data_IF_238284978491
#
_entry.id   IF_238284978491
#
_cell.length_a   1.000
_cell.length_b   1.000
_cell.length_c   1.000
_cell.angle_alpha   90.00
_cell.angle_beta   90.00
_cell.angle_gamma   90.00
#
_symmetry.space_group_name_H-M   'P 1'
#
loop_
_entity.id
_entity.type
_entity.pdbx_description
1 polymer ?
#
# COMPACT_ATOMS: atom_id res chain seq x y z
N UNK A 1 23.81 -15.81 -29.49
CA UNK A 1 22.48 -14.90 -29.50
C UNK A 1 21.31 -16.06 -29.31
N UNK A 2 19.77 -15.97 -28.01
CA UNK A 2 19.50 -14.89 -28.41
C UNK A 2 19.15 -14.30 -26.33
N UNK A 3 18.99 -13.21 -26.44
CA UNK A 3 18.39 -12.59 -25.30
C UNK A 3 16.51 -12.72 -25.28
N UNK A 4 16.51 -12.09 -24.26
CA UNK A 4 15.09 -11.45 -24.12
C UNK A 4 13.66 -11.98 -23.97
N UNK A 5 13.31 -12.31 -23.33
CA UNK A 5 11.58 -11.82 -22.78
C UNK A 5 11.04 -12.55 -21.81
N UNK A 6 11.54 -12.31 -20.19
CA UNK A 6 10.71 -12.04 -19.42
C UNK A 6 9.56 -11.27 -19.18
N UNK A 7 8.74 -10.57 -19.79
CA UNK A 7 7.99 -9.28 -19.43
C UNK A 7 6.55 -9.98 -19.98
N UNK A 8 5.57 -10.22 -19.32
CA UNK A 8 4.56 -9.69 -18.99
C UNK A 8 3.83 -11.41 -17.85
N UNK A 9 3.72 -10.93 -17.17
CA UNK A 9 2.60 -11.48 -16.13
C UNK A 9 2.03 -10.75 -14.60
N UNK A 10 2.54 -9.55 -14.90
CA UNK A 10 2.01 -8.29 -13.96
C UNK A 10 0.30 -7.59 -14.48
N UNK A 11 0.61 -7.24 -15.77
CA UNK A 11 -1.06 -6.88 -16.14
C UNK A 11 -2.12 -7.28 -15.56
N UNK A 12 -1.81 -8.56 -15.60
CA UNK A 12 -3.51 -9.68 -15.45
C UNK A 12 -3.94 -9.79 -14.05
N UNK A 13 -3.29 -9.82 -12.93
CA UNK A 13 -3.28 -10.11 -11.71
C UNK A 13 -3.82 -8.54 -10.89
N UNK A 14 -3.73 -7.55 -11.67
CA UNK A 14 -3.67 -5.68 -11.06
C UNK A 14 -5.13 -5.21 -11.77
N UNK A 15 -6.14 -5.84 -12.58
CA UNK A 15 -7.17 -6.10 -13.22
C UNK A 15 -8.33 -6.40 -12.37
N UNK A 16 -7.60 -8.08 -11.66
CA UNK A 16 -9.01 -8.79 -11.05
C UNK A 16 -8.86 -7.93 -9.73
N UNK A 17 -7.88 -7.51 -9.35
CA UNK A 17 -7.60 -6.94 -7.82
C UNK A 17 -8.70 -5.41 -7.75
N UNK A 18 -8.39 -4.46 -8.80
CA UNK A 18 -8.78 -3.06 -9.22
C UNK A 18 -10.84 -3.87 -9.19
N UNK A 19 -11.37 -4.56 -9.84
CA UNK A 19 -12.25 -5.29 -9.86
C UNK A 19 -13.17 -5.68 -8.45
N UNK A 20 -12.09 -6.17 -7.48
CA UNK A 20 -12.80 -6.16 -6.40
C UNK A 20 -12.76 -5.75 -5.02
N UNK A 21 -12.36 -3.99 -5.09
CA UNK A 21 -11.76 -3.40 -4.46
C UNK A 21 -13.06 -2.63 -4.27
N UNK A 22 -14.08 -2.34 -3.46
CA UNK A 22 -15.16 -1.54 -3.03
C UNK A 22 -15.01 0.08 -3.17
N UNK A 23 -13.63 0.32 -2.42
CA UNK A 23 -13.42 1.54 -2.42
C UNK A 23 -12.38 1.57 -3.47
N UNK A 24 -11.93 3.07 -4.47
CA UNK A 24 -11.15 3.78 -5.25
C UNK A 24 -10.05 4.13 -4.33
N UNK A 25 -9.08 4.45 -5.12
CA UNK A 25 -7.39 4.54 -4.39
C UNK A 25 -7.38 6.09 -3.63
N UNK A 26 -8.06 6.93 -4.26
CA UNK A 26 -8.28 8.21 -3.93
C UNK A 26 -8.79 8.14 -2.53
N UNK A 27 -10.41 7.19 -2.03
CA UNK A 27 -10.72 7.06 -0.89
C UNK A 27 -9.66 6.54 0.26
N UNK A 28 -8.99 5.24 -0.59
CA UNK A 28 -8.01 4.56 0.89
C UNK A 28 -6.73 5.88 0.85
N UNK A 29 -6.50 6.70 0.19
CA UNK A 29 -6.04 8.08 0.19
C UNK A 29 -6.23 8.96 1.16
N UNK A 30 -7.93 9.84 1.62
CA UNK A 30 -8.21 10.08 2.33
C UNK A 30 -8.62 9.36 3.58
N UNK A 31 -9.02 8.31 3.51
CA UNK A 31 -8.69 7.90 4.91
C UNK A 31 -7.60 7.39 5.88
N UNK A 32 -6.13 8.10 5.29
CA UNK A 32 -5.20 7.54 5.91
C UNK A 32 -4.60 9.32 5.86
N UNK A 33 -5.20 10.20 5.68
CA UNK A 33 -5.16 11.53 5.46
C UNK A 33 -5.00 12.38 6.81
N UNK A 34 -5.96 11.90 7.66
CA UNK A 34 -5.90 12.04 9.05
C UNK A 34 -4.53 11.61 10.34
N UNK A 35 -3.43 10.59 9.65
CA UNK A 35 -2.39 10.45 10.17
C UNK A 35 -1.26 11.65 9.89
N UNK A 36 -1.45 12.22 8.88
CA UNK A 36 -0.30 12.94 8.32
C UNK A 36 1.34 12.46 7.31
N UNK A 37 1.33 13.57 6.71
CA UNK A 37 2.86 12.95 5.97
C UNK A 37 2.56 13.02 4.64
N UNK A 38 3.46 12.83 4.03
CA UNK A 38 3.70 12.20 2.61
C UNK A 38 3.36 10.56 2.24
N UNK A 39 2.32 10.01 1.31
CA UNK A 39 1.91 9.45 0.97
C UNK A 39 3.09 8.98 -0.06
N UNK A 40 3.96 7.52 -0.09
CA UNK A 40 4.86 7.57 -0.86
C UNK A 40 4.97 6.22 -1.75
N UNK A 41 4.00 5.31 -1.26
CA UNK A 41 3.51 3.64 -1.76
C UNK A 41 2.39 3.40 -1.40
N UNK A 42 1.46 3.44 -2.71
CA UNK A 42 0.25 2.67 -1.96
C UNK A 42 -0.24 1.49 -3.26
N UNK A 43 -0.33 0.14 -2.87
CA UNK A 43 -0.41 -1.12 -3.07
C UNK A 43 -1.69 -1.66 -2.64
N UNK A 44 -2.62 -1.99 -3.52
CA UNK A 44 -3.69 -2.94 -3.79
C UNK A 44 -3.00 -4.46 -3.30
N UNK A 45 -3.34 -5.06 -2.15
CA UNK A 45 -2.68 -6.55 -1.78
C UNK A 45 -4.06 -7.76 -1.22
N UNK A 46 -4.41 -8.86 -1.67
CA UNK A 46 -5.26 -9.66 -1.31
C UNK A 46 -4.07 -9.99 0.35
N UNK A 47 -4.69 -10.31 1.58
CA UNK A 47 -4.60 -10.69 2.31
C UNK A 47 -5.01 -11.85 2.83
N UNK A 48 -5.12 -12.69 2.96
CA UNK A 48 -6.02 -14.03 3.30
C UNK A 48 -7.38 -14.00 2.35
N UNK A 49 -8.27 -13.94 2.70
CA UNK A 49 -9.77 -14.00 2.32
C UNK A 49 -10.06 -11.84 1.64
N UNK A 50 -9.43 -11.09 1.83
CA UNK A 50 -9.70 -10.12 1.97
C UNK A 50 -8.41 -8.89 1.20
N UNK A 51 -9.18 -7.92 0.45
CA UNK A 51 -8.45 -7.12 -0.29
C UNK A 51 -8.48 -5.66 0.91
N UNK A 52 -6.84 -5.60 0.91
CA UNK A 52 -6.69 -4.38 1.53
C UNK A 52 -5.84 -3.42 0.65
N UNK A 53 -5.96 -2.22 0.90
CA UNK A 53 -4.60 -0.95 0.26
C UNK A 53 -3.80 -1.11 1.82
N UNK A 54 -2.86 -1.12 1.14
CA UNK A 54 -1.60 -1.08 1.96
C UNK A 54 -0.96 0.35 1.09
N UNK A 55 -1.33 1.40 2.38
CA UNK A 55 -0.65 3.10 1.90
C UNK A 55 0.93 2.79 3.41
N UNK A 56 1.22 3.59 2.47
CA UNK A 56 3.01 4.12 3.35
C UNK A 56 3.01 5.45 3.14
N UNK A 57 3.43 5.80 4.11
CA UNK A 57 3.25 7.01 4.57
C UNK A 57 4.89 7.84 5.15
N UNK A 58 5.62 8.92 4.59
CA UNK A 58 6.53 9.49 5.61
C UNK A 58 6.35 10.42 6.43
N UNK A 59 6.32 10.72 7.76
CA UNK A 59 5.64 11.50 8.61
C UNK A 59 7.26 11.59 9.28
N UNK A 60 8.17 12.77 9.11
CA UNK A 60 8.81 13.45 9.47
C UNK A 60 10.37 12.03 9.41
N UNK A 61 10.76 11.70 10.33
CA UNK A 61 11.46 10.89 9.96
C UNK A 61 10.45 9.50 9.96
N UNK A 62 9.68 8.97 10.88
CA UNK A 62 8.75 7.83 11.07
C UNK A 62 8.32 7.06 9.66
N UNK A 63 8.37 5.84 9.62
CA UNK A 63 7.83 5.36 8.19
C UNK A 63 6.61 4.68 9.01
N UNK A 64 5.27 5.15 8.20
CA UNK A 64 4.17 4.54 8.47
C UNK A 64 3.38 3.45 7.57
N UNK A 65 3.01 2.66 8.16
CA UNK A 65 2.31 1.37 6.85
C UNK A 65 1.06 1.33 7.60
N UNK A 66 0.15 1.70 6.92
CA UNK A 66 -1.14 1.59 7.03
C UNK A 66 -2.01 0.67 6.34
N UNK A 67 -3.36 -0.39 6.53
CA UNK A 67 -3.45 -1.08 5.95
C UNK A 67 -5.05 -0.68 6.11
N UNK A 68 -5.94 -0.19 5.23
CA UNK A 68 -7.44 -0.09 4.45
C UNK A 68 -8.03 -1.18 4.19
N UNK A 69 -9.21 -1.39 4.53
CA UNK A 69 -9.98 -2.26 3.77
C UNK A 69 -10.26 -2.06 2.38
N UNK A 70 -10.06 -2.50 1.48
CA UNK A 70 -10.60 -2.34 0.18
C UNK A 70 -11.71 -2.24 -0.26
N UNK A 71 -12.64 -2.83 0.71
CA UNK A 71 -14.43 -3.16 0.75
C UNK A 71 -15.18 -1.23 0.87
N UNK A 72 -14.55 -1.19 2.72
CA UNK A 72 -15.70 -0.74 3.68
C UNK A 72 -14.83 0.88 3.64
N UNK A 73 -13.14 0.82 3.16
CA UNK A 73 -12.52 1.69 3.27
C UNK A 73 -11.94 2.10 5.01
N UNK A 74 -12.27 1.14 5.89
CA UNK A 74 -12.36 1.26 6.98
C UNK A 74 -10.47 0.51 7.27
N UNK A 75 -9.76 1.78 8.40
CA UNK A 75 -8.70 1.27 8.70
C UNK A 75 -8.68 0.44 9.32
N UNK A 76 -7.59 -0.83 9.37
CA UNK A 76 -7.28 -2.33 10.07
C UNK A 76 -6.24 -2.25 10.74
N UNK A 77 -5.25 -1.73 10.49
CA UNK A 77 -3.92 -1.36 11.26
C UNK A 77 -3.14 -0.60 10.73
N UNK A 78 -2.38 0.23 12.02
CA UNK A 78 -1.50 0.76 11.66
C UNK A 78 -0.10 1.56 12.14
N UNK A 79 0.66 0.19 11.55
CA UNK A 79 2.09 -0.05 12.03
C UNK A 79 3.01 1.45 12.12
N UNK A 80 3.67 2.11 12.70
CA UNK A 80 4.73 3.47 12.49
C UNK A 80 5.59 2.26 13.08
N UNK A 81 7.04 2.25 11.58
CA UNK A 81 8.39 1.89 11.75
C UNK A 81 9.07 3.07 12.37
N UNK A 82 8.96 3.68 13.28
CA UNK A 82 10.88 4.19 13.47
C UNK A 82 12.01 3.50 12.85
N UNK A 83 12.48 4.08 12.09
CA UNK A 83 14.05 3.56 11.22
C UNK A 83 14.37 4.26 12.71
N UNK A 84 14.75 3.30 13.68
CA UNK A 84 16.07 4.05 13.81
C UNK A 84 17.25 4.52 13.34
N UNK A 85 17.52 5.61 13.02
CA UNK A 85 18.64 5.80 12.27
C UNK A 85 20.01 5.10 13.34
N UNK A 86 20.17 3.69 13.15
CA UNK A 86 21.53 3.36 13.71
C UNK A 86 22.49 4.30 13.24
N UNK A 87 23.12 5.40 14.51
CA UNK A 87 23.66 5.84 14.10
C UNK A 87 25.65 5.23 13.03
N UNK A 88 25.77 5.40 12.03
CA UNK A 88 26.94 4.73 11.28
C UNK A 88 28.11 5.31 12.41
N UNK A 89 28.14 4.03 13.30
CA UNK A 89 28.87 4.33 14.25
C UNK A 89 30.67 3.58 13.71
#
# INVERSE_FOLDING_TARGET
MKHDRKHSRKEDRTITLVNSAGIPLDEAIAAVSAIGGAVYDVKLKKFDTRTVWRVKLLRGTERVKVYVDAESGQVLEANVAIEAMEPDL
#
